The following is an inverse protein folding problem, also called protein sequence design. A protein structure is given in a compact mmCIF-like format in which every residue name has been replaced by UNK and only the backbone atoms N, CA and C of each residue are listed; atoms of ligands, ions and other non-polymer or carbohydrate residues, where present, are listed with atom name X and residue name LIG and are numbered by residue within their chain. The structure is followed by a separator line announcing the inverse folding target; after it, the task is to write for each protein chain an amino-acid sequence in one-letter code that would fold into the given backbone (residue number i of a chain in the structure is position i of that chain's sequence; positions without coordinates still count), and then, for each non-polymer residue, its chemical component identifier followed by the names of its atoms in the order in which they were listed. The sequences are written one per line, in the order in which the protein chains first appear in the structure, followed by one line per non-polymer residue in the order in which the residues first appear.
data_IF_292345835674
#
_entry.id   IF_292345835674
#
_cell.length_a   1.000
_cell.length_b   1.000
_cell.length_c   1.000
_cell.angle_alpha   90.00
_cell.angle_beta   90.00
_cell.angle_gamma   90.00
#
_symmetry.space_group_name_H-M   'P 1'
#
loop_
_entity.id
_entity.type
_entity.pdbx_description
1 polymer ?
#
# COMPACT_ATOMS: atom_id res chain seq x y z
N UNK A 1 2.51 -0.49 -28.29
CA UNK A 1 2.60 -0.28 -29.62
C UNK A 1 1.61 -1.23 -30.34
N UNK A 2 1.76 -1.49 -31.16
CA UNK A 2 1.01 -1.84 -32.36
C UNK A 2 0.91 -3.43 -31.88
N UNK A 3 2.01 -4.56 -31.74
CA UNK A 3 1.80 -5.71 -31.38
C UNK A 3 1.09 -6.25 -29.99
N UNK A 4 1.47 -5.32 -28.81
CA UNK A 4 0.75 -5.16 -27.33
C UNK A 4 -0.90 -4.72 -27.81
N UNK A 5 -1.25 -4.08 -28.31
CA UNK A 5 -2.34 -3.56 -28.52
C UNK A 5 -3.23 -5.18 -29.07
N UNK A 6 -2.58 -5.72 -29.77
CA UNK A 6 -3.55 -7.12 -30.48
C UNK A 6 -3.69 -7.68 -29.54
N UNK A 7 -2.55 -7.88 -28.81
CA UNK A 7 -2.40 -9.08 -27.39
C UNK A 7 -3.61 -8.71 -26.15
N UNK A 8 -3.52 -7.49 -25.98
CA UNK A 8 -4.69 -6.79 -25.45
C UNK A 8 -6.21 -7.06 -25.61
N UNK A 9 -6.26 -7.15 -27.06
CA UNK A 9 -7.37 -7.01 -27.56
C UNK A 9 -7.99 -9.12 -27.65
N UNK A 10 -6.85 -9.46 -27.73
CA UNK A 10 -7.01 -11.40 -27.62
C UNK A 10 -7.39 -11.63 -26.57
N UNK A 11 -6.58 -10.97 -25.13
CA UNK A 11 -6.45 -11.36 -24.17
C UNK A 11 -8.38 -10.83 -23.38
N UNK A 12 -8.84 -9.49 -24.04
CA UNK A 12 -10.04 -9.03 -23.47
C UNK A 12 -11.13 -9.85 -24.29
N UNK A 13 -10.91 -10.79 -25.55
CA UNK A 13 -11.67 -11.46 -26.19
C UNK A 13 -12.40 -12.69 -25.44
N UNK A 14 -11.22 -13.66 -24.96
CA UNK A 14 -10.93 -14.74 -24.22
C UNK A 14 -12.01 -13.84 -22.82
N UNK A 15 -11.74 -13.04 -21.97
CA UNK A 15 -12.42 -12.89 -20.99
C UNK A 15 -13.86 -12.77 -21.65
N UNK A 16 -14.40 -11.83 -22.64
CA UNK A 16 -15.82 -12.23 -22.39
C UNK A 16 -16.22 -13.40 -22.97
N UNK A 17 -15.61 -14.41 -23.41
CA UNK A 17 -15.65 -15.64 -23.85
C UNK A 17 -16.22 -16.19 -22.54
N UNK A 18 -14.71 -16.24 -21.50
CA UNK A 18 -15.19 -16.62 -20.01
C UNK A 18 -16.22 -16.59 -19.62
N UNK A 19 -16.79 -15.22 -19.58
CA UNK A 19 -17.36 -14.27 -18.01
C UNK A 19 -18.69 -13.80 -18.96
N UNK A 20 -19.20 -13.81 -20.13
CA UNK A 20 -20.42 -13.77 -20.76
C UNK A 20 -21.56 -15.20 -20.69
N UNK A 21 -22.46 -15.35 -20.43
CA UNK A 21 -23.64 -15.98 -20.50
C UNK A 21 -24.94 -15.11 -20.64
N UNK A 22 -26.06 -15.92 -20.81
CA UNK A 22 -27.08 -15.49 -21.33
C UNK A 22 -27.95 -14.15 -20.56
N UNK A 23 -27.39 -14.50 -18.87
CA UNK A 23 -27.59 -13.41 -18.01
C UNK A 23 -26.47 -12.27 -17.58
N UNK A 24 -25.53 -12.31 -18.68
CA UNK A 24 -24.57 -11.28 -18.16
C UNK A 24 -24.55 -9.77 -18.82
N UNK A 25 -24.51 -8.77 -18.58
CA UNK A 25 -24.45 -7.58 -19.27
C UNK A 25 -23.98 -6.79 -19.53
N UNK A 26 -22.99 -6.62 -20.33
CA UNK A 26 -21.75 -5.82 -20.43
C UNK A 26 -22.19 -4.42 -20.80
N UNK A 27 -21.51 -3.74 -20.00
CA UNK A 27 -21.89 -2.10 -19.90
C UNK A 27 -20.88 -1.01 -20.26
N UNK A 28 -20.53 0.26 -20.47
CA UNK A 28 -19.78 1.21 -20.98
C UNK A 28 -20.09 2.51 -20.26
N UNK A 29 -19.61 1.82 -18.67
CA UNK A 29 -19.77 3.34 -17.62
C UNK A 29 -18.74 4.36 -18.14
N UNK A 30 -18.93 5.65 -17.71
CA UNK A 30 -18.29 6.97 -17.96
C UNK A 30 -16.45 6.54 -16.68
N UNK A 31 -15.81 7.10 -16.99
CA UNK A 31 -14.28 7.19 -16.57
C UNK A 31 -14.94 8.15 -15.36
N UNK A 32 -15.59 9.39 -15.43
CA UNK A 32 -15.98 10.61 -14.44
C UNK A 32 -16.71 9.83 -13.30
N UNK A 33 -16.85 10.09 -12.70
CA UNK A 33 -17.66 9.94 -11.10
C UNK A 33 -18.40 11.36 -10.43
N UNK A 34 -19.19 11.39 -9.74
CA UNK A 34 -19.42 12.18 -9.15
C UNK A 34 -19.50 12.01 -7.81
N UNK A 35 -18.66 12.89 -6.48
CA UNK A 35 -18.21 12.90 -5.53
C UNK A 35 -19.47 12.47 -4.58
N UNK A 36 -20.90 12.51 -4.79
CA UNK A 36 -21.29 11.48 -4.16
C UNK A 36 -21.15 9.86 -3.91
N UNK A 37 -21.25 9.25 -5.21
CA UNK A 37 -21.10 7.97 -5.25
C UNK A 37 -19.23 7.83 -4.67
N UNK A 38 -18.31 8.63 -5.25
CA UNK A 38 -17.36 7.92 -4.12
C UNK A 38 -17.62 8.26 -2.42
N UNK A 39 -18.19 9.28 -2.06
CA UNK A 39 -18.22 9.51 -1.14
C UNK A 39 -19.21 8.73 0.01
N UNK A 40 -20.37 8.24 -0.53
CA UNK A 40 -20.94 6.82 -0.10
C UNK A 40 -20.61 5.52 -0.33
N UNK A 41 -19.80 5.30 -1.29
CA UNK A 41 -19.01 3.99 -1.32
C UNK A 41 -17.84 4.32 -0.16
N UNK A 42 -17.32 5.02 0.26
CA UNK A 42 -16.19 5.23 1.39
C UNK A 42 -14.80 5.83 0.67
N UNK A 43 -14.83 5.66 -0.80
CA UNK A 43 -13.50 5.61 -1.23
C UNK A 43 -12.97 7.38 -0.87
N UNK A 44 -13.82 8.27 -0.85
CA UNK A 44 -13.29 9.60 -0.28
C UNK A 44 -12.70 9.31 0.98
N UNK A 45 -12.96 8.52 1.67
CA UNK A 45 -12.32 8.59 3.43
C UNK A 45 -11.08 7.60 3.33
N UNK A 46 -11.60 5.92 2.51
CA UNK A 46 -10.55 5.35 2.85
C UNK A 46 -9.56 4.89 1.74
N UNK A 47 -9.85 5.77 0.78
CA UNK A 47 -9.20 5.14 -0.41
C UNK A 47 -8.18 5.93 -0.68
N UNK A 48 -7.15 5.87 0.47
CA UNK A 48 -5.73 6.10 0.78
C UNK A 48 -4.86 5.53 1.29
N UNK A 49 -3.72 6.23 0.92
CA UNK A 49 -2.31 5.07 1.14
C UNK A 49 -1.44 6.00 2.20
N UNK A 50 -1.10 5.50 3.61
CA UNK A 50 0.02 6.56 4.48
C UNK A 50 1.23 6.83 3.59
N UNK A 51 1.45 7.86 3.74
CA UNK A 51 2.36 8.48 3.08
C UNK A 51 3.62 9.22 4.58
N UNK A 52 5.14 8.86 4.07
CA UNK A 52 5.86 9.72 5.19
C UNK A 52 6.66 10.97 3.93
N UNK A 53 6.76 12.46 4.49
CA UNK A 53 7.44 13.76 4.19
C UNK A 53 8.26 14.17 5.33
N UNK A 54 8.96 14.58 4.25
CA UNK A 54 10.15 15.46 5.00
C UNK A 54 9.84 17.54 4.89
N UNK A 55 9.00 17.22 3.66
CA UNK A 55 8.28 18.88 3.23
C UNK A 55 8.96 18.48 1.86
N UNK A 56 10.28 17.50 1.08
CA UNK A 56 10.78 18.27 -0.26
C UNK A 56 10.26 16.71 -0.82
N UNK A 57 10.76 15.42 -0.18
CA UNK A 57 9.81 14.47 -0.63
C UNK A 57 8.72 13.81 -0.05
N UNK A 58 8.04 12.79 -0.87
CA UNK A 58 6.81 12.30 -0.22
C UNK A 58 7.54 10.89 -0.82
N UNK A 59 7.13 9.37 0.06
CA UNK A 59 7.18 8.51 0.18
C UNK A 59 5.70 7.40 0.63
N UNK A 60 5.94 6.35 -0.01
CA UNK A 60 4.59 5.52 0.63
C UNK A 60 5.20 5.01 1.76
N UNK A 61 4.66 5.07 2.93
CA UNK A 61 5.36 4.29 3.56
C UNK A 61 5.33 2.83 4.17
N UNK A 62 4.46 1.93 3.45
CA UNK A 62 4.68 0.39 3.10
C UNK A 62 5.95 0.58 2.81
N UNK A 63 6.25 0.82 1.45
CA UNK A 63 7.18 0.61 0.70
C UNK A 63 8.25 0.76 1.20
N UNK A 64 8.84 2.12 1.53
CA UNK A 64 9.72 2.64 2.24
C UNK A 64 9.89 1.94 3.55
N UNK A 65 9.47 1.74 4.81
CA UNK A 65 9.59 1.03 5.85
C UNK A 65 10.47 -0.36 5.47
N UNK A 66 9.03 -1.03 4.07
CA UNK A 66 9.80 -2.66 3.59
C UNK A 66 10.84 -2.90 3.47
N UNK A 67 11.56 -1.72 2.25
CA UNK A 67 12.54 -1.66 1.75
C UNK A 67 13.75 -1.42 3.04
N UNK A 68 13.41 -0.91 3.56
CA UNK A 68 14.57 -0.49 4.63
C UNK A 68 14.78 -1.45 5.88
N UNK A 69 13.46 -2.34 6.18
CA UNK A 69 13.99 -2.87 7.04
C UNK A 69 12.68 -3.96 7.51
N UNK A 70 11.97 -4.23 6.65
CA UNK A 70 11.43 -5.15 6.35
C UNK A 70 9.83 -5.03 6.68
N UNK A 71 9.26 -6.18 6.79
CA UNK A 71 7.12 -6.40 6.93
C UNK A 71 6.86 -6.11 8.19
N UNK A 72 8.01 -7.13 9.37
CA UNK A 72 7.27 -7.55 10.75
C UNK A 72 7.96 -6.31 11.10
N UNK A 73 7.45 -6.47 12.41
CA UNK A 73 7.46 -5.59 13.78
C UNK A 73 7.19 -6.27 15.09
N UNK A 74 7.87 -5.92 16.18
CA UNK A 74 7.61 -6.23 17.11
C UNK A 74 7.34 -4.73 18.14
N UNK A 75 6.49 -4.56 18.24
CA UNK A 75 5.39 -3.26 18.72
C UNK A 75 5.19 -3.33 20.23
N UNK A 76 4.82 -2.31 21.23
CA UNK A 76 4.62 -2.41 22.88
C UNK A 76 3.07 -2.70 22.51
N UNK A 77 2.47 -3.27 23.06
CA UNK A 77 1.26 -3.86 23.15
C UNK A 77 0.61 -2.70 23.72
N UNK A 78 0.78 -1.92 24.57
CA UNK A 78 0.21 -0.92 25.16
C UNK A 78 0.23 0.15 24.03
N UNK A 79 0.85 0.77 23.12
CA UNK A 79 0.87 1.57 22.25
C UNK A 79 0.06 2.85 21.91
N UNK A 80 -1.36 1.90 22.01
CA UNK A 80 -2.37 2.60 21.65
C UNK A 80 -3.34 3.18 22.85
N UNK A 81 -2.54 2.84 24.13
CA UNK A 81 -3.39 3.88 25.49
C UNK A 81 -2.51 4.29 25.68
N UNK A 82 -1.26 4.18 25.40
CA UNK A 82 -0.12 4.80 26.23
C UNK A 82 0.93 5.85 25.29
N UNK A 83 0.67 5.99 24.08
CA UNK A 83 1.60 6.56 22.71
C UNK A 83 2.73 7.55 23.51
N UNK A 84 2.18 8.52 23.93
CA UNK A 84 3.14 9.60 24.66
C UNK A 84 4.31 9.02 25.02
N UNK A 85 3.97 8.33 26.45
CA UNK A 85 4.74 7.58 27.14
C UNK A 85 5.74 6.60 26.96
N UNK A 86 5.31 5.68 26.11
CA UNK A 86 5.83 4.87 25.39
C UNK A 86 7.03 5.63 24.25
N UNK A 87 6.52 6.36 23.70
CA UNK A 87 7.85 7.09 22.55
C UNK A 87 8.81 7.79 23.53
N UNK A 88 8.45 8.19 24.94
CA UNK A 88 9.65 9.54 25.20
C UNK A 88 10.46 8.50 26.16
N UNK A 89 9.81 6.90 26.74
CA UNK A 89 10.98 5.90 27.18
C UNK A 89 11.56 6.05 26.01
N UNK A 90 11.08 5.40 24.55
CA UNK A 90 11.79 4.86 23.48
C UNK A 90 12.93 6.19 23.14
N UNK A 91 12.83 6.89 23.22
CA UNK A 91 13.53 8.39 22.83
C UNK A 91 14.67 8.42 23.98
N UNK A 92 14.59 8.52 25.02
CA UNK A 92 15.30 8.23 26.07
C UNK A 92 16.53 7.43 26.03
N UNK A 93 15.80 6.07 25.95
CA UNK A 93 16.89 4.99 25.57
C UNK A 93 17.46 4.93 24.01
N UNK A 94 16.82 5.20 23.20
CA UNK A 94 17.59 5.51 21.96
C UNK A 94 18.66 6.50 21.67
N UNK A 95 18.44 7.74 22.81
CA UNK A 95 19.06 8.32 23.10
C UNK A 95 20.77 7.99 23.44
N UNK A 96 21.01 7.49 23.97
CA UNK A 96 22.01 6.84 24.62
C UNK A 96 22.53 5.66 23.55
N UNK A 97 21.65 4.87 22.96
CA UNK A 97 22.59 4.09 22.03
C UNK A 97 23.27 5.08 21.17
N UNK A 98 22.63 5.75 20.47
CA UNK A 98 23.06 7.04 19.43
C UNK A 98 24.28 7.33 20.03
N UNK A 99 24.16 7.37 21.36
CA UNK A 99 25.74 8.60 21.70
C UNK A 99 26.97 7.08 22.04
N UNK A 100 26.74 6.05 22.60
CA UNK A 100 27.33 5.05 22.62
C UNK A 100 28.04 4.66 21.07
N UNK A 101 26.88 4.47 20.15
CA UNK A 101 26.98 4.63 18.79
C UNK A 101 28.06 5.36 18.16
N UNK A 102 28.13 6.65 18.53
CA UNK A 102 28.95 7.71 18.15
C UNK A 102 30.36 7.93 18.33
N UNK A 103 30.64 7.60 19.50
CA UNK A 103 31.47 7.37 20.53
C UNK A 103 32.52 5.81 20.03
N UNK A 104 32.16 4.55 19.74
CA UNK A 104 32.78 3.59 18.87
C UNK A 104 33.06 4.40 17.53
N UNK A 105 32.26 5.03 16.96
CA UNK A 105 32.95 5.49 15.58
C UNK A 105 33.78 6.13 15.49
N UNK A 106 33.61 7.45 16.62
CA UNK A 106 34.88 8.34 16.59
C UNK A 106 36.06 7.38 16.91
N UNK A 107 35.99 6.72 17.74
CA UNK A 107 37.26 5.56 18.22
C UNK A 107 38.16 4.86 17.46
N UNK A 108 37.11 4.51 16.34
CA UNK A 108 37.50 3.62 15.20
C UNK A 108 38.64 4.40 13.94
N UNK A 109 37.53 5.54 14.13
CA UNK A 109 37.97 7.09 12.76
C UNK A 109 39.85 6.87 13.33
N UNK A 110 39.62 7.30 14.85
CA UNK A 110 41.01 7.98 15.23
C UNK A 110 42.31 6.84 15.24
N UNK A 111 41.60 5.40 15.59
CA UNK A 111 42.34 4.17 14.99
C UNK A 111 43.13 3.85 13.58
N UNK A 112 42.02 4.59 12.45
CA UNK A 112 42.41 4.31 11.26
C UNK A 112 43.26 5.77 10.58
N UNK A 113 43.19 6.71 11.70
CA UNK A 113 43.51 8.19 11.30
C UNK A 113 45.37 8.05 11.57
N UNK A 114 45.33 7.01 12.94
CA UNK A 114 46.56 6.38 13.27
C UNK A 114 47.69 5.55 12.78
N UNK A 115 46.33 4.98 12.02
CA UNK A 115 47.74 3.45 11.02
C UNK A 115 47.87 3.62 9.59
N UNK A 116 47.53 5.18 9.40
CA UNK A 116 47.57 5.61 7.42
C UNK A 116 48.80 6.43 7.69
N UNK A 117 49.85 5.82 7.67
CA UNK A 117 50.81 6.30 6.32
C UNK A 117 50.96 5.12 4.92
N UNK A 118 50.59 6.00 4.06
CA UNK A 118 49.96 5.34 2.59
C UNK A 118 48.48 5.02 2.28
N UNK A 119 48.10 5.54 0.86
CA UNK A 119 47.04 5.15 0.35
C UNK A 119 45.79 5.85 1.08
N UNK A 120 44.97 6.71 0.59
CA UNK A 120 43.82 6.91 0.70
C UNK A 120 42.73 6.00 -0.35
N UNK A 121 42.31 4.88 0.01
CA UNK A 121 41.08 4.39 0.44
C UNK A 121 39.57 5.26 0.60
N UNK A 122 38.64 5.60 -0.76
CA UNK A 122 38.01 6.23 0.19
C UNK A 122 37.12 4.71 1.33
N UNK A 123 36.83 5.53 2.27
CA UNK A 123 36.10 4.89 2.74
C UNK A 123 34.53 5.36 2.66
N UNK A 124 33.76 4.62 1.86
CA UNK A 124 32.18 4.47 1.61
C UNK A 124 31.60 5.40 2.77
N UNK A 125 31.11 6.39 3.02
CA UNK A 125 30.26 7.24 4.22
C UNK A 125 29.16 6.43 4.66
N UNK A 126 29.23 5.12 5.03
CA UNK A 126 27.78 4.19 5.27
C UNK A 126 28.30 3.82 6.61
N UNK A 127 28.67 5.07 7.80
CA UNK A 127 28.47 5.25 9.07
C UNK A 127 27.48 6.38 8.87
N UNK A 128 26.57 6.25 8.56
CA UNK A 128 24.96 7.09 8.40
C UNK A 128 24.53 6.80 10.24
N UNK A 129 24.49 7.90 10.73
CA UNK A 129 23.93 7.92 11.99
C UNK A 129 22.45 7.64 12.22
N UNK A 130 21.66 6.61 10.80
CA UNK A 130 20.59 6.88 10.29
C UNK A 130 19.88 5.67 10.30
N UNK A 131 19.83 4.63 10.78
CA UNK A 131 18.94 3.47 10.93
C UNK A 131 19.49 2.76 12.25
N UNK A 132 18.79 2.27 13.34
CA UNK A 132 18.48 1.55 14.18
C UNK A 132 19.09 -0.12 13.76
N UNK A 133 19.99 -0.82 14.04
CA UNK A 133 20.21 -2.28 13.79
C UNK A 133 18.80 -3.10 14.48
N UNK A 134 18.49 -4.09 14.30
CA UNK A 134 17.56 -5.14 14.56
C UNK A 134 17.81 -5.56 16.26
N UNK A 135 19.02 -5.18 16.29
CA UNK A 135 19.61 -5.91 17.90
C UNK A 135 19.83 -4.54 18.78
N UNK A 136 19.81 -3.58 18.25
CA UNK A 136 19.83 -1.73 18.74
C UNK A 136 18.26 -1.81 19.29
N UNK A 137 17.27 -2.34 18.10
CA UNK A 137 15.67 -2.10 18.54
C UNK A 137 15.59 -3.15 19.62
N UNK A 138 15.67 -4.12 19.69
CA UNK A 138 15.95 -5.31 20.46
C UNK A 138 16.36 -4.68 22.27
N UNK A 139 16.97 -4.40 21.90
CA UNK A 139 17.75 -3.71 23.30
C UNK A 139 16.44 -2.46 24.20
N UNK A 140 16.13 -1.96 22.92
CA UNK A 140 15.46 -1.02 23.23
C UNK A 140 13.78 -1.82 23.39
N UNK A 141 13.30 -2.37 22.72
CA UNK A 141 12.21 -3.31 22.87
C UNK A 141 11.85 -4.11 24.18
N UNK A 142 13.23 -4.75 24.20
CA UNK A 142 13.54 -5.53 25.85
C UNK A 142 12.58 -4.30 27.22
N UNK A 143 12.12 -3.71 26.92
CA UNK A 143 11.51 -2.99 28.38
C UNK A 143 10.02 -2.42 28.17
N UNK A 144 9.30 -3.44 27.10
CA UNK A 144 8.12 -3.30 26.70
C UNK A 144 7.75 -4.74 26.62
N UNK A 145 6.53 -5.11 27.04
CA UNK A 145 5.56 -6.39 26.54
C UNK A 145 5.32 -5.86 24.94
N UNK A 146 5.51 -6.73 24.21
CA UNK A 146 5.87 -6.81 22.61
C UNK A 146 4.17 -7.37 21.54
N UNK A 147 3.46 -7.17 20.76
CA UNK A 147 3.62 -8.43 19.85
C UNK A 147 3.98 -7.68 18.38
N UNK A 148 3.44 -9.38 17.67
CA UNK A 148 4.13 -8.95 16.53
C UNK A 148 3.24 -8.38 15.78
N UNK A 149 3.46 -7.92 14.83
CA UNK A 149 2.54 -6.94 14.14
C UNK A 149 3.47 -7.27 12.21
N UNK A 150 2.44 -7.47 10.85
CA UNK A 150 2.86 -7.28 9.79
C UNK A 150 1.82 -5.70 9.46
N UNK A 151 3.48 -5.05 8.44
CA UNK A 151 3.34 -3.47 8.22
C UNK A 151 2.13 -3.35 7.71
N UNK A 152 1.46 -4.28 6.50
CA UNK A 152 0.10 -4.05 6.11
C UNK A 152 -1.28 -4.01 7.17
N UNK A 153 -0.87 -4.22 8.65
CA UNK A 153 -1.87 -4.20 9.59
C UNK A 153 -1.77 -2.83 10.39
N UNK A 154 -0.39 -2.26 10.01
CA UNK A 154 -0.24 -0.95 10.97
C UNK A 154 -1.12 -0.17 11.11
N UNK A 155 -1.49 0.35 12.26
CA UNK A 155 -2.44 1.82 11.96
C UNK A 155 -0.84 3.05 11.45
N UNK A 156 -1.62 4.12 11.47
CA UNK A 156 -0.72 5.17 11.11
C UNK A 156 -0.07 6.02 12.53
N UNK A 157 -0.13 5.06 13.39
CA UNK A 157 0.35 6.09 14.74
C UNK A 157 1.34 4.74 14.86
N UNK A 158 1.27 3.79 14.60
CA UNK A 158 1.88 2.28 14.35
C UNK A 158 3.76 2.50 13.48
N UNK A 159 3.08 3.30 12.23
CA UNK A 159 3.59 3.65 11.16
C UNK A 159 4.91 4.61 11.60
N UNK A 160 4.16 5.78 11.97
CA UNK A 160 4.91 6.74 13.28
C UNK A 160 5.80 6.41 13.96
N UNK A 161 5.30 5.81 14.91
CA UNK A 161 6.18 4.72 15.63
C UNK A 161 7.24 4.35 15.45
N UNK A 162 6.81 3.19 14.57
CA UNK A 162 8.56 2.11 13.74
C UNK A 162 9.37 3.09 13.04
N UNK A 163 8.87 4.30 12.26
CA UNK A 163 9.73 5.32 11.56
C UNK A 163 10.68 6.07 13.17
N UNK A 164 9.83 6.44 13.94
CA UNK A 164 10.98 6.60 15.52
C UNK A 164 11.50 5.75 15.76
N UNK A 165 11.48 4.66 15.88
CA UNK A 165 11.80 3.28 16.98
C UNK A 165 13.50 3.00 16.19
N UNK A 166 12.71 3.10 14.29
CA UNK A 166 14.76 2.17 13.81
C UNK A 166 15.46 3.38 13.77
N UNK A 167 14.50 4.46 13.25
CA UNK A 167 15.48 6.00 13.44
C UNK A 167 15.66 6.52 11.59
N UNK A 168 14.27 5.70 11.34
CA UNK A 168 14.47 6.09 9.52
C UNK A 168 14.33 7.79 9.63
N UNK A 169 14.84 8.22 8.30
CA UNK A 169 14.95 9.34 7.94
C UNK A 169 14.76 9.35 6.60
N UNK A 170 14.32 10.77 5.61
CA UNK A 170 14.08 10.60 4.29
C UNK A 170 14.95 9.94 3.18
N UNK A 171 15.23 9.97 2.22
CA UNK A 171 16.10 10.22 1.26
C UNK A 171 17.45 11.20 1.71
N UNK A 172 16.55 12.14 1.42
CA UNK A 172 17.54 13.60 1.63
C UNK A 172 17.80 13.13 3.32
N UNK A 173 18.38 12.25 4.07
CA UNK A 173 18.31 12.18 5.16
C UNK A 173 18.03 13.45 6.09
N UNK A 174 16.96 13.55 6.13
CA UNK A 174 16.02 14.37 7.27
C UNK A 174 14.91 13.75 7.94
N UNK A 175 14.72 14.03 9.07
CA UNK A 175 13.84 13.42 9.99
C UNK A 175 12.12 13.25 9.34
N UNK A 176 11.29 12.51 9.05
CA UNK A 176 9.76 12.59 8.94
C UNK A 176 9.47 13.19 9.60
N UNK A 177 8.01 14.25 8.92
CA UNK A 177 6.79 14.59 9.58
C UNK A 177 5.80 13.65 10.14
N UNK A 178 4.99 13.83 11.05
CA UNK A 178 4.23 12.89 11.10
C UNK A 178 3.58 12.16 9.86
N UNK A 179 3.42 10.98 9.62
CA UNK A 179 2.27 10.11 8.68
C UNK A 179 1.16 10.82 8.54
N UNK A 180 0.56 10.90 7.16
CA UNK A 180 -0.86 11.47 6.47
C UNK A 180 -1.12 10.44 5.67
N UNK A 181 -2.81 10.63 5.59
CA UNK A 181 -3.06 10.21 4.22
C UNK A 181 -3.09 10.42 3.13
N UNK A 182 -2.65 9.98 2.09
CA UNK A 182 -3.06 10.09 1.01
C UNK A 182 -4.33 9.61 -0.30
N UNK A 183 -4.64 10.51 -0.36
CA UNK A 183 -6.05 10.15 -1.37
C UNK A 183 -5.31 9.63 -3.02
N UNK A 184 -6.02 8.22 -2.61
CA UNK A 184 -5.40 8.00 -4.27
C UNK A 184 -6.57 7.96 -5.32
N UNK A 185 -7.42 8.97 -5.02
CA UNK A 185 -8.38 9.44 -6.15
C UNK A 185 -8.08 10.72 -6.80
N UNK A 186 -7.80 10.36 -8.21
CA UNK A 186 -7.66 11.60 -8.96
C UNK A 186 -9.01 12.86 -8.90
N UNK A 187 -8.96 14.00 -8.13
CA UNK A 187 -9.68 15.02 -8.00
C UNK A 187 -9.72 15.91 -9.57
N UNK A 188 -10.54 16.11 -10.20
CA UNK A 188 -10.80 16.88 -11.38
C UNK A 188 -11.57 18.17 -11.43
N UNK A 189 -12.23 18.44 -10.30
CA UNK A 189 -12.66 19.56 -8.86
C UNK A 189 -13.98 19.37 -8.12
N UNK A 190 -13.83 20.13 -7.57
CA UNK A 190 -14.93 19.54 -6.31
C UNK A 190 -15.93 19.10 -6.29
N UNK A 191 -16.24 18.40 -7.29
CA UNK A 191 -17.51 17.84 -7.83
C UNK A 191 -17.30 16.66 -8.74
N UNK A 192 -15.98 16.27 -9.41
CA UNK A 192 -15.34 15.34 -10.10
C UNK A 192 -14.62 15.00 -10.13
N UNK A 193 -14.55 13.54 -9.95
CA UNK A 193 -13.25 12.28 -10.11
C UNK A 193 -12.96 11.48 -11.09
N UNK A 194 -11.80 10.93 -10.96
CA UNK A 194 -11.36 10.02 -12.15
C UNK A 194 -12.04 8.65 -11.29
N UNK A 195 -12.68 7.48 -11.60
CA UNK A 195 -13.24 6.55 -10.71
C UNK A 195 -11.58 5.78 -10.32
N UNK A 196 -11.41 4.98 -9.40
CA UNK A 196 -10.05 4.48 -9.21
C UNK A 196 -10.67 2.53 -9.39
N UNK A 197 -12.04 1.96 -9.60
CA UNK A 197 -12.25 1.04 -9.95
C UNK A 197 -13.44 1.29 -10.62
N UNK A 198 -14.13 -0.04 -11.44
CA UNK A 198 -15.38 0.42 -12.90
C UNK A 198 -16.86 -0.25 -11.85
N UNK A 199 -16.85 -1.15 -10.79
CA UNK A 199 -17.84 -1.32 -9.82
C UNK A 199 -18.91 -0.28 -9.57
N UNK A 200 -18.00 0.83 -9.18
CA UNK A 200 -19.09 1.53 -8.53
C UNK A 200 -20.43 1.99 -9.37
N UNK A 201 -20.10 1.96 -11.27
CA UNK A 201 -20.45 2.51 -12.07
C UNK A 201 -21.77 1.34 -12.47
N UNK A 202 -21.57 0.19 -12.48
CA UNK A 202 -22.17 -1.42 -12.50
C UNK A 202 -23.38 -0.79 -10.99
N UNK A 203 -22.75 -1.36 -9.81
CA UNK A 203 -24.00 -0.96 -9.00
C UNK A 203 -24.53 0.15 -8.66
N UNK A 204 -24.47 1.58 -8.97
CA UNK A 204 -25.55 2.72 -9.77
C UNK A 204 -26.38 2.46 -10.78
N UNK A 205 -26.21 1.38 -11.80
CA UNK A 205 -27.18 0.85 -12.82
C UNK A 205 -27.57 -0.62 -12.01
N UNK A 206 -27.58 -1.06 -11.03
CA UNK A 206 -28.20 -2.25 -11.23
C UNK A 206 -29.42 -2.26 -11.14
N UNK A 207 -30.44 -1.67 -10.69
CA UNK A 207 -31.94 -1.01 -11.18
C UNK A 207 -32.07 -1.60 -12.58
N UNK A 208 -31.74 -0.94 -13.14
CA UNK A 208 -31.89 -0.84 -15.07
C UNK A 208 -31.65 -2.03 -14.96
N UNK A 209 -30.44 -3.05 -14.90
CA UNK A 209 -30.30 -4.85 -15.35
C UNK A 209 -31.33 -5.31 -15.11
N UNK A 210 -31.49 -5.02 -13.65
CA UNK A 210 -32.36 -6.11 -12.67
C UNK A 210 -33.68 -6.04 -13.76
N UNK A 211 -34.34 -4.53 -14.15
CA UNK A 211 -35.31 -4.71 -14.61
C UNK A 211 -35.10 -5.50 -16.39
N UNK A 212 -33.95 -5.43 -17.21
CA UNK A 212 -33.39 -5.32 -18.37
C UNK A 212 -33.83 -7.53 -17.82
N UNK A 213 -33.68 -7.80 -16.89
CA UNK A 213 -33.55 -9.44 -16.32
C UNK A 213 -34.65 -9.85 -15.92
N UNK A 214 -35.78 -8.58 -16.23
CA UNK A 214 -37.25 -9.38 -15.69
C UNK A 214 -37.06 -9.61 -14.30
N UNK A 215 -36.47 -8.35 -13.97
CA UNK A 215 -36.49 -8.37 -12.04
C UNK A 215 -36.37 -10.23 -11.26
N UNK A 216 -35.72 -10.58 -12.12
CA UNK A 216 -35.00 -12.12 -11.51
C UNK A 216 -33.71 -11.87 -11.35
N UNK A 217 -33.35 -12.78 -10.15
CA UNK A 217 -31.56 -13.11 -9.77
C UNK A 217 -31.51 -14.46 -10.42
N UNK A 218 -30.45 -15.36 -10.85
CA UNK A 218 -29.17 -13.80 -10.78
C UNK A 218 -29.12 -13.49 -11.92
N UNK A 219 -28.39 -12.68 -12.16
CA UNK A 219 -27.33 -11.89 -13.23
C UNK A 219 -26.17 -11.28 -12.42
N UNK A 220 -24.83 -10.97 -13.97
CA UNK A 220 -24.09 -10.57 -13.54
C UNK A 220 -23.78 -9.42 -14.48
N UNK A 221 -23.23 -8.21 -14.26
CA UNK A 221 -22.48 -7.12 -14.96
C UNK A 221 -21.05 -7.20 -15.24
N UNK A 222 -20.84 -7.10 -16.60
CA UNK A 222 -19.44 -7.14 -17.04
C UNK A 222 -19.13 -5.70 -17.29
N UNK A 223 -18.00 -5.11 -17.12
CA UNK A 223 -17.46 -3.77 -17.14
C UNK A 223 -15.81 -3.77 -17.78
N UNK A 224 -15.35 -3.57 -18.89
CA UNK A 224 -13.73 -3.23 -19.21
C UNK A 224 -13.98 -1.92 -19.36
N UNK A 225 -12.88 -1.19 -19.23
CA UNK A 225 -12.42 0.16 -19.23
C UNK A 225 -11.27 0.56 -18.14
N UNK A 226 -11.19 2.03 -18.68
CA UNK A 226 -9.64 2.65 -18.16
C UNK A 226 -10.29 2.55 -16.29
N UNK A 227 -9.50 2.65 -15.38
CA UNK A 227 -9.42 3.05 -13.71
C UNK A 227 -8.33 3.73 -13.50
N UNK A 228 -8.17 4.98 -12.53
CA UNK A 228 -7.45 5.72 -12.38
C UNK A 228 -6.69 5.78 -10.95
N UNK A 229 -5.84 5.88 -10.71
CA UNK A 229 -5.15 5.15 -9.08
C UNK A 229 -4.07 6.87 -8.82
N UNK A 230 -4.12 7.50 -8.64
CA UNK A 230 -2.93 8.37 -8.19
C UNK A 230 -1.69 8.25 -7.15
N UNK A 231 -1.16 6.75 -8.16
CA UNK A 231 0.08 6.45 -6.79
C UNK A 231 1.21 7.17 -6.81
N UNK A 232 1.71 7.01 -5.97
CA UNK A 232 2.81 7.96 -5.62
C UNK A 232 3.78 7.85 -5.85
N UNK A 233 4.04 6.79 -5.82
CA UNK A 233 5.32 5.83 -7.18
C UNK A 233 5.10 4.69 -7.86
N UNK A 234 5.25 5.42 -8.98
CA UNK A 234 4.60 4.41 -9.88
C UNK A 234 5.92 3.39 -10.44
N UNK A 235 6.10 2.25 -9.87
CA UNK A 235 7.56 1.51 -9.91
C UNK A 235 6.91 -0.06 -10.35
N UNK A 236 7.85 -0.31 -11.02
CA UNK A 236 7.24 -1.72 -11.38
C UNK A 236 7.25 -2.05 -12.77
N UNK A 237 7.09 -0.75 -13.18
CA UNK A 237 6.65 -0.73 -14.81
C UNK A 237 4.95 -1.25 -14.98
N UNK A 238 4.65 -2.39 -15.50
CA UNK A 238 3.16 -2.39 -16.14
C UNK A 238 2.55 -2.45 -14.62
N UNK A 239 3.15 -3.58 -13.33
CA UNK A 239 2.62 -3.66 -12.57
C UNK A 239 1.86 -2.53 -11.71
N UNK A 240 2.43 -1.13 -11.40
CA UNK A 240 2.44 0.05 -10.89
C UNK A 240 1.92 0.92 -11.28
N UNK A 241 0.97 1.45 -11.84
CA UNK A 241 0.51 2.88 -13.29
C UNK A 241 -0.67 3.62 -12.42
N UNK A 242 -0.98 4.65 -12.51
CA UNK A 242 -1.65 5.68 -12.44
C UNK A 242 -3.21 5.51 -13.30
N UNK A 243 -2.95 4.91 -14.78
CA UNK A 243 -3.91 4.32 -15.25
C UNK A 243 -3.63 2.70 -15.76
N UNK A 244 -4.66 2.35 -15.77
CA UNK A 244 -4.80 0.87 -16.40
C UNK A 244 -6.23 0.13 -16.80
N UNK A 245 -6.41 -0.88 -17.56
CA UNK A 245 -7.31 -0.73 -18.24
C UNK A 245 -7.90 -2.31 -17.23
N UNK A 246 -8.86 -2.49 -16.08
CA UNK A 246 -9.39 -3.17 -15.82
C UNK A 246 -11.07 -3.92 -16.08
N UNK A 247 -10.80 -5.56 -16.16
CA UNK A 247 -11.80 -6.25 -16.43
C UNK A 247 -13.09 -6.79 -15.69
N UNK A 248 -14.39 -6.12 -15.02
CA UNK A 248 -14.66 -6.54 -13.70
C UNK A 248 -15.93 -6.78 -13.96
N UNK A 249 -16.16 -8.12 -12.79
CA UNK A 249 -17.75 -8.57 -13.46
C UNK A 249 -17.86 -8.47 -12.14
N UNK A 250 -19.43 -8.28 -12.28
CA UNK A 250 -20.43 -8.13 -10.62
C UNK A 250 -21.52 -9.15 -10.63
N UNK A 251 -21.69 -10.41 -9.91
CA UNK A 251 -22.33 -11.34 -9.91
C UNK A 251 -23.54 -10.98 -8.85
N UNK A 252 -24.80 -10.80 -9.42
CA UNK A 252 -25.79 -10.76 -8.42
C UNK A 252 -26.68 -11.59 -8.06
N UNK A 253 -27.11 -12.39 -6.49
CA UNK A 253 -27.53 -13.91 -6.68
C UNK A 253 -27.85 -13.05 -5.10
N UNK A 254 -29.23 -14.43 -4.77
CA UNK A 254 -29.42 -14.09 -3.30
C UNK A 254 -28.61 -14.94 -2.38
N UNK A 255 -28.27 -14.33 -1.33
CA UNK A 255 -27.84 -15.21 -0.41
C UNK A 255 -26.32 -15.48 -0.81
N UNK A 256 -25.76 -15.11 -1.79
CA UNK A 256 -24.30 -15.19 -2.02
C UNK A 256 -24.36 -16.48 -2.53
N UNK A 257 -25.48 -17.12 -3.16
CA UNK A 257 -25.31 -18.55 -3.53
C UNK A 257 -24.85 -18.45 -5.50
N UNK A 258 -23.55 -19.25 -5.74
CA UNK A 258 -23.28 -19.07 -7.37
C UNK A 258 -23.22 -20.55 -8.04
N UNK A 259 -24.41 -20.66 -8.80
CA UNK A 259 -24.20 -21.51 -9.66
C UNK A 259 -22.58 -21.96 -10.47
N UNK A 260 -22.50 -23.40 -10.76
CA UNK A 260 -21.41 -23.85 -11.55
C UNK A 260 -20.29 -23.69 -10.72
N UNK A 261 -20.38 -24.03 -9.20
CA UNK A 261 -18.94 -24.37 -8.66
C UNK A 261 -18.38 -26.06 -8.91
N UNK A 262 -20.01 -26.69 -9.52
CA UNK A 262 -19.41 -28.35 -9.94
C UNK A 262 -18.71 -28.26 -10.81
N UNK A 263 -18.63 -27.39 -11.83
CA UNK A 263 -17.67 -27.30 -13.32
C UNK A 263 -15.86 -27.33 -12.63
N UNK A 264 -15.83 -26.67 -11.92
CA UNK A 264 -14.39 -26.03 -11.44
C UNK A 264 -14.37 -27.23 -9.78
N UNK A 265 -14.89 -28.16 -9.46
CA UNK A 265 -14.38 -28.32 -8.03
C UNK A 265 -13.69 -29.40 -7.70
N UNK A 266 -13.15 -29.87 -8.97
CA UNK A 266 -11.64 -30.73 -9.32
C UNK A 266 -10.69 -30.14 -9.57
N UNK A 267 -10.60 -28.64 -9.36
CA UNK A 267 -9.76 -27.98 -9.91
C UNK A 267 -8.93 -27.36 -8.92
N UNK A 268 -7.53 -28.36 -8.86
CA UNK A 268 -6.40 -28.29 -7.90
C UNK A 268 -5.90 -26.51 -8.57
N UNK A 269 -5.64 -25.74 -7.10
CA UNK A 269 -5.18 -24.55 -6.98
C UNK A 269 -4.42 -24.25 -6.06
N UNK A 270 -3.37 -23.49 -6.26
CA UNK A 270 -2.53 -23.29 -4.91
C UNK A 270 -3.63 -22.30 -3.78
N UNK A 271 -3.82 -22.09 -2.72
CA UNK A 271 -4.45 -21.21 -1.95
C UNK A 271 -3.27 -20.91 -0.79
N UNK A 272 -3.12 -19.61 -0.67
CA UNK A 272 -2.50 -19.24 0.56
C UNK A 272 -3.43 -18.78 1.58
N UNK A 273 -3.88 -19.25 2.54
CA UNK A 273 -4.88 -19.20 3.87
C UNK A 273 -4.55 -17.64 4.50
N UNK A 274 -5.37 -17.05 4.46
CA UNK A 274 -5.59 -15.80 5.14
C UNK A 274 -4.96 -15.95 6.86
#
# INVERSE_FOLDING_TARGET
GPPLAQVKLEILREFRRIFIDENTYEMEPSAMLPYEVLKNSGHIDKFCDVILTDGSVIVRADHYIEDAIGDTFLLPTNLGTSYAAVVEKVLAIKKEIIIEKNARLLRLKNAEAASRTAARVPVSADHSTGTLTREEVGRILAHFECETKHLADLSKDEIDFVVILYNLHSPEQRPFNPSRDFNLIFKLNDRQFLRPEIAQSQFTNFRKVLELNNEKLPFSTLAIGRSYRNEISARGGMLRTKEFEQAETEYFSEGGRREGFVAVRESRVRVLPR
#
